data_IF_120791448012
#
_entry.id   IF_120791448012
#
_cell.length_a   1.000
_cell.length_b   1.000
_cell.length_c   1.000
_cell.angle_alpha   90.00
_cell.angle_beta   90.00
_cell.angle_gamma   90.00
#
_symmetry.space_group_name_H-M   'P 1'
#
loop_
_entity.id
_entity.type
_entity.pdbx_description
1 polymer ?
#
# COMPACT_ATOMS: atom_id res chain seq x y z
N UNK A 1 12.77 12.24 -13.05
CA UNK A 1 12.33 11.32 -12.11
C UNK A 1 11.06 10.90 -11.84
N UNK A 2 10.43 9.84 -12.23
CA UNK A 2 8.75 9.52 -11.37
C UNK A 2 8.74 10.30 -9.83
N UNK A 3 7.84 11.74 -9.75
CA UNK A 3 7.60 11.56 -7.93
C UNK A 3 6.47 10.75 -7.23
N UNK A 4 7.21 9.41 -6.80
CA UNK A 4 5.99 8.34 -6.07
C UNK A 4 5.60 8.94 -4.86
N UNK A 5 4.61 8.85 -4.60
CA UNK A 5 3.99 9.94 -3.08
C UNK A 5 3.04 8.31 -2.92
N UNK A 6 3.40 7.99 -1.53
CA UNK A 6 3.11 6.58 -1.26
C UNK A 6 2.33 6.69 -0.10
N UNK A 7 1.02 6.27 0.01
CA UNK A 7 0.29 5.76 1.23
C UNK A 7 0.37 4.41 1.89
N UNK A 8 0.33 4.32 3.52
CA UNK A 8 0.85 2.85 3.50
C UNK A 8 -0.73 2.33 4.49
N UNK A 9 -1.47 1.20 4.28
CA UNK A 9 -2.36 0.44 5.25
C UNK A 9 -1.65 -0.28 5.79
N UNK A 10 -1.96 -0.28 7.04
CA UNK A 10 -1.33 -1.37 8.39
C UNK A 10 0.43 -0.50 8.36
N UNK A 11 0.52 0.29 8.35
CA UNK A 11 2.15 0.88 8.53
C UNK A 11 2.62 0.73 9.83
N UNK A 12 2.23 0.07 10.90
CA UNK A 12 2.67 -0.42 12.13
C UNK A 12 2.71 -1.93 12.36
N UNK A 13 2.26 -2.23 11.07
CA UNK A 13 2.03 -3.83 11.16
C UNK A 13 3.11 -4.61 10.82
N UNK A 14 3.69 -6.06 11.03
CA UNK A 14 5.12 -6.44 10.97
C UNK A 14 5.81 -6.53 9.37
N UNK A 15 4.59 -6.30 8.53
CA UNK A 15 4.96 -5.97 7.03
C UNK A 15 5.08 -4.27 6.53
N UNK A 16 4.22 -3.68 6.90
CA UNK A 16 4.05 -2.34 6.94
C UNK A 16 4.64 -1.87 7.64
N UNK A 17 5.45 -1.90 8.77
CA UNK A 17 7.09 -1.55 9.21
C UNK A 17 8.51 -1.71 8.18
N UNK A 18 8.64 -2.42 7.81
CA UNK A 18 10.05 -2.89 6.49
C UNK A 18 9.66 -2.22 5.56
N UNK A 19 8.05 -2.21 4.69
CA UNK A 19 8.08 -1.78 3.85
C UNK A 19 8.19 0.04 3.72
N UNK A 20 7.97 0.52 4.82
CA UNK A 20 7.99 1.54 5.17
C UNK A 20 9.29 2.40 5.61
N UNK A 21 10.19 1.23 6.05
CA UNK A 21 11.96 1.57 6.07
C UNK A 21 12.42 1.34 4.24
N UNK A 22 12.31 0.33 3.84
CA UNK A 22 12.51 0.40 2.42
C UNK A 22 12.03 1.48 1.72
N UNK A 23 10.96 1.91 1.66
CA UNK A 23 10.59 3.14 0.63
C UNK A 23 11.22 3.77 0.65
N UNK A 24 11.69 4.78 2.41
CA UNK A 24 12.69 5.64 2.57
C UNK A 24 14.22 5.35 1.69
N UNK A 25 14.48 4.35 1.59
CA UNK A 25 15.90 3.89 0.60
C UNK A 25 15.65 4.18 -0.47
N UNK A 26 14.76 4.47 -1.64
CA UNK A 26 14.05 4.37 -2.95
C UNK A 26 14.22 6.08 -3.02
N UNK A 27 15.03 6.55 -4.49
CA UNK A 27 15.32 7.77 -4.48
C UNK A 27 14.03 8.21 -5.77
N UNK A 28 13.29 9.21 -4.90
CA UNK A 28 12.23 9.64 -5.71
C UNK A 28 10.92 9.21 -4.69
N UNK A 29 10.99 8.93 -3.68
CA UNK A 29 9.63 8.07 -3.57
C UNK A 29 9.88 8.90 -1.63
N UNK A 30 8.56 9.49 -1.76
CA UNK A 30 7.97 9.69 -0.05
C UNK A 30 6.62 9.33 0.36
N UNK A 31 6.80 9.03 1.47
CA UNK A 31 5.75 8.50 2.14
C UNK A 31 4.90 9.40 2.67
N UNK A 32 3.40 9.96 1.79
CA UNK A 32 2.68 11.10 2.22
C UNK A 32 2.10 10.55 3.60
N UNK A 33 1.43 9.58 3.64
CA UNK A 33 0.41 8.77 4.30
C UNK A 33 0.30 7.65 4.75
N UNK A 34 0.09 7.38 6.21
CA UNK A 34 -0.18 5.86 6.81
C UNK A 34 -1.10 6.11 7.53
N UNK A 35 -1.71 4.93 7.43
CA UNK A 35 -2.62 4.31 8.37
C UNK A 35 -2.49 3.34 9.03
N UNK A 36 -2.90 3.04 10.53
CA UNK A 36 -3.18 1.74 10.91
C UNK A 36 -4.02 2.52 12.52
N UNK A 37 -4.10 1.14 13.37
CA UNK A 37 -5.20 1.42 14.49
C UNK A 37 -4.33 1.35 16.02
N UNK A 38 -3.35 1.18 15.83
CA UNK A 38 -2.75 2.04 17.38
C UNK A 38 -1.86 3.34 17.21
N UNK A 39 -2.68 4.16 17.48
CA UNK A 39 -2.39 6.06 17.07
C UNK A 39 -0.68 5.83 17.82
N UNK A 40 -0.14 5.44 19.46
CA UNK A 40 1.30 6.02 19.52
C UNK A 40 1.84 5.34 18.51
N UNK A 41 1.85 4.46 18.26
CA UNK A 41 3.15 3.69 16.98
C UNK A 41 2.87 4.47 15.75
N UNK A 42 1.25 4.83 15.58
CA UNK A 42 1.34 5.82 14.27
C UNK A 42 2.06 6.93 14.19
N UNK A 43 1.72 7.71 15.37
CA UNK A 43 2.41 8.83 15.68
C UNK A 43 4.36 8.69 15.34
N UNK A 44 4.88 7.71 15.64
CA UNK A 44 6.05 7.42 15.89
C UNK A 44 6.09 7.38 14.23
N UNK A 45 5.72 6.19 13.60
CA UNK A 45 5.58 6.26 11.93
C UNK A 45 5.79 7.28 11.40
N UNK A 46 4.43 7.98 11.12
CA UNK A 46 4.66 8.99 10.76
C UNK A 46 5.69 10.26 10.89
N UNK A 47 6.48 10.32 12.31
CA UNK A 47 7.04 11.11 12.19
C UNK A 47 8.78 10.78 11.49
N UNK A 48 9.42 9.35 11.73
CA UNK A 48 9.94 8.79 10.86
C UNK A 48 10.10 8.42 9.37
N UNK A 49 8.66 8.90 9.00
CA UNK A 49 8.57 9.02 7.82
C UNK A 49 8.19 10.40 7.30
N UNK A 50 8.72 11.56 7.35
CA UNK A 50 7.72 12.39 7.34
C UNK A 50 6.10 12.53 6.54
N UNK A 51 5.24 11.64 7.24
CA UNK A 51 4.12 11.75 6.71
C UNK A 51 3.30 13.03 6.90
N UNK A 52 2.78 13.37 5.95
CA UNK A 52 1.79 15.10 6.80
C UNK A 52 0.42 13.79 7.02
N UNK A 53 -0.46 13.03 6.40
CA UNK A 53 -1.51 12.30 6.34
C UNK A 53 -1.28 11.11 7.30
N UNK A 54 -1.69 11.72 9.10
CA UNK A 54 -2.20 10.19 9.61
C UNK A 54 -3.10 9.65 10.34
N UNK A 55 -3.65 8.70 9.95
CA UNK A 55 -5.00 8.41 10.53
C UNK A 55 -5.20 6.48 10.66
N UNK A 56 -6.69 6.46 11.08
CA UNK A 56 -6.67 5.12 11.08
C UNK A 56 -7.91 4.51 10.20
N UNK A 57 -8.47 5.60 9.45
CA UNK A 57 -9.22 5.51 8.31
C UNK A 57 -8.60 5.29 7.33
N UNK A 58 -8.61 4.04 6.64
CA UNK A 58 -7.80 3.65 5.24
C UNK A 58 -8.62 4.43 3.60
N UNK A 59 -9.72 4.64 4.03
CA UNK A 59 -10.62 5.52 2.93
C UNK A 59 -10.15 7.01 2.73
N UNK A 60 -9.27 7.45 4.03
CA UNK A 60 -8.79 8.86 3.77
C UNK A 60 -7.27 8.58 3.05
N UNK A 61 -6.61 7.80 3.39
CA UNK A 61 -5.78 7.86 2.11
C UNK A 61 -5.78 7.42 0.60
N UNK A 62 -6.95 6.67 0.13
CA UNK A 62 -7.60 6.62 -1.13
C UNK A 62 -7.83 7.57 -1.87
N UNK A 63 -8.63 8.71 -0.43
CA UNK A 63 -9.38 10.07 -0.80
C UNK A 63 -8.19 10.83 -0.86
N UNK A 64 -6.71 11.19 -0.80
CA UNK A 64 -5.99 12.02 -0.76
C UNK A 64 -5.27 12.00 -2.47
N UNK A 65 -5.38 12.83 -3.12
CA UNK A 65 -4.97 13.44 -4.10
C UNK A 65 -3.63 13.33 -4.46
N UNK A 66 -2.57 13.56 -3.32
CA UNK A 66 -1.07 14.03 -3.23
C UNK A 66 -0.70 12.41 -3.24
N UNK A 67 -1.60 11.00 -3.05
CA UNK A 67 -1.17 9.85 -2.55
C UNK A 67 -1.36 9.42 -4.29
N UNK A 68 -0.57 8.82 -5.08
CA UNK A 68 -0.48 8.07 -6.48
C UNK A 68 -0.23 6.59 -6.11
N UNK A 69 0.00 5.87 -5.35
CA UNK A 69 1.04 4.51 -4.90
C UNK A 69 0.68 4.43 -3.10
N UNK A 70 -0.42 2.56 -3.00
CA UNK A 70 -0.48 2.54 -1.96
C UNK A 70 -0.10 1.02 -1.49
N UNK A 71 0.50 0.88 -0.18
CA UNK A 71 0.77 -0.34 -0.02
C UNK A 71 -0.18 -0.98 0.77
N UNK A 72 -0.83 -1.57 0.45
CA UNK A 72 -1.75 -2.89 1.50
C UNK A 72 -1.03 -3.84 2.32
N UNK A 73 -0.86 -3.14 3.00
CA UNK A 73 0.17 -4.13 4.19
C UNK A 73 -0.72 -4.53 5.26
N UNK A 74 -1.99 -4.58 5.68
CA UNK A 74 -2.72 -5.09 6.34
C UNK A 74 -3.21 -6.79 6.80
N UNK A 75 -3.99 -7.45 7.13
CA UNK A 75 -4.29 -8.65 7.04
C UNK A 75 -5.01 -8.90 5.81
N UNK A 76 -4.93 -10.46 5.26
CA UNK A 76 -5.74 -10.49 3.87
C UNK A 76 -7.28 -10.64 3.99
N UNK A 77 -7.72 -10.47 4.88
CA UNK A 77 -9.13 -10.11 5.24
C UNK A 77 -9.47 -9.54 4.83
N UNK A 78 -8.77 -8.06 4.75
CA UNK A 78 -8.95 -6.23 4.90
C UNK A 78 -8.01 -5.70 3.35
N UNK A 79 -7.90 -6.76 2.37
CA UNK A 79 -7.58 -6.08 1.07
C UNK A 79 -8.55 -5.93 0.28
N UNK A 80 -9.36 -6.54 -0.15
CA UNK A 80 -10.82 -6.38 -0.83
C UNK A 80 -11.01 -4.88 -0.84
N UNK A 81 -11.39 -4.13 0.16
CA UNK A 81 -12.30 -2.81 -0.24
C UNK A 81 -11.12 -1.88 -0.83
N UNK A 82 -9.87 -1.85 0.01
CA UNK A 82 -9.16 -0.90 -0.24
C UNK A 82 -8.67 -1.05 -1.97
N UNK A 83 -8.04 -2.16 -1.98
CA UNK A 83 -8.01 -2.38 -3.52
C UNK A 83 -8.47 -1.78 -4.54
N UNK A 84 -9.88 -2.04 -4.18
CA UNK A 84 -11.01 -2.15 -5.53
C UNK A 84 -11.20 -0.36 -5.53
N UNK A 85 -11.16 0.33 -4.55
CA UNK A 85 -11.21 1.70 -4.07
C UNK A 85 -10.00 2.41 -4.78
N UNK A 86 -8.80 1.55 -4.21
CA UNK A 86 -7.45 2.31 -5.51
C UNK A 86 -7.88 2.39 -6.74
N UNK A 87 -8.53 1.34 -7.38
CA UNK A 87 -8.45 1.01 -9.16
C UNK A 87 -9.11 2.56 -9.36
N UNK A 88 -10.31 2.39 -8.64
CA UNK A 88 -11.54 3.54 -9.14
C UNK A 88 -11.06 5.10 -8.75
N UNK A 89 -10.07 5.03 -7.74
CA UNK A 89 -9.36 6.35 -7.76
C UNK A 89 -8.00 6.16 -8.38
N UNK A 90 -8.13 5.68 -9.38
CA UNK A 90 -6.86 5.88 -10.41
C UNK A 90 -5.48 5.78 -9.85
N UNK A 91 -5.48 4.78 -8.27
CA UNK A 91 -3.91 4.54 -7.92
C UNK A 91 -3.03 3.34 -8.54
N UNK A 92 -1.66 3.49 -8.03
CA UNK A 92 -1.22 2.04 -8.11
C UNK A 92 -1.04 1.34 -6.99
N UNK A 93 -1.10 0.32 -6.88
CA UNK A 93 -1.41 -0.32 -5.30
C UNK A 93 0.06 -2.15 -5.29
N UNK A 94 0.93 -1.87 -4.34
CA UNK A 94 0.78 -2.92 -3.95
C UNK A 94 0.40 -3.76 -2.96
N UNK A 95 -0.41 -5.08 -3.06
CA UNK A 95 -1.24 -5.81 -2.37
C UNK A 95 -0.37 -7.15 -1.45
N UNK A 96 -0.29 -6.98 -0.16
CA UNK A 96 0.32 -7.98 0.19
C UNK A 96 -0.19 -9.60 -0.17
N UNK A 97 0.75 -10.55 -0.04
CA UNK A 97 0.31 -12.13 -0.09
C UNK A 97 -0.11 -12.15 1.29
N UNK A 98 -1.38 -13.35 1.12
CA UNK A 98 -2.37 -13.45 0.50
C UNK A 98 -3.01 -12.41 -0.01
N UNK A 99 -3.40 -11.97 -1.93
CA UNK A 99 -4.03 -11.45 -2.43
C UNK A 99 -5.70 -11.15 -2.06
N UNK A 100 -6.16 -11.82 -1.39
CA UNK A 100 -7.02 -11.98 -0.49
C UNK A 100 -7.76 -12.94 0.03
N UNK A 101 -8.54 -13.47 0.49
CA UNK A 101 -8.77 -14.50 1.30
C UNK A 101 -9.39 -15.65 0.56
N UNK A 102 -10.20 -15.59 -0.78
CA UNK A 102 -10.47 -16.67 -1.81
C UNK A 102 -10.45 -16.25 -3.10
N UNK A 103 -10.24 -16.97 -3.99
CA UNK A 103 -10.32 -17.02 -5.20
C UNK A 103 -11.22 -15.93 -5.71
N UNK A 104 -12.24 -15.71 -5.51
CA UNK A 104 -13.38 -14.60 -5.88
C UNK A 104 -12.72 -13.80 -5.70
N UNK A 105 -12.32 -13.11 -4.56
CA UNK A 105 -12.16 -11.90 -4.40
C UNK A 105 -10.28 -11.55 -4.88
N UNK A 106 -9.89 -12.62 -5.18
CA UNK A 106 -8.53 -12.33 -6.32
C UNK A 106 -9.04 -12.31 -7.07
N UNK A 107 -9.82 -12.60 -7.97
CA UNK A 107 -10.21 -12.29 -9.40
C UNK A 107 -10.59 -11.13 -9.64
N UNK A 108 -11.98 -10.71 -8.74
CA UNK A 108 -11.71 -9.50 -8.49
C UNK A 108 -11.07 -8.26 -8.62
N UNK A 109 -10.18 -8.80 -7.76
CA UNK A 109 -8.68 -7.54 -7.84
C UNK A 109 -8.22 -7.21 -8.67
N UNK A 110 -8.25 -8.50 -9.36
CA UNK A 110 -7.17 -8.49 -10.28
C UNK A 110 -8.47 -7.82 -11.77
N UNK A 111 -9.36 -8.28 -12.10
CA UNK A 111 -10.38 -7.72 -13.07
C UNK A 111 -10.36 -5.92 -12.88
N UNK A 112 -10.60 -4.99 -11.63
CA UNK A 112 -10.36 -4.13 -11.30
C UNK A 112 -9.05 -3.38 -12.17
N UNK A 113 -8.20 -3.86 -12.35
CA UNK A 113 -6.43 -3.40 -12.51
C UNK A 113 -6.44 -3.93 -14.50
N UNK A 114 -6.84 -4.93 -14.91
CA UNK A 114 -6.31 -5.72 -16.05
C UNK A 114 -6.74 -4.77 -17.07
N UNK A 115 -7.73 -3.92 -17.24
CA UNK A 115 -7.98 -2.82 -18.45
C UNK A 115 -7.21 -1.58 -18.52
N UNK A 116 -6.98 -1.11 -17.21
CA UNK A 116 -6.36 0.17 -16.53
C UNK A 116 -4.81 -0.22 -16.85
N UNK A 117 -4.64 -0.04 -18.11
CA UNK A 117 -2.99 -0.25 -18.22
C UNK A 117 -1.74 0.50 -17.64
N UNK A 118 -2.54 2.08 -17.52
CA UNK A 118 -1.46 2.94 -17.00
C UNK A 118 -1.27 2.45 -15.53
N UNK A 119 -2.63 1.80 -14.53
CA UNK A 119 -2.21 1.53 -13.21
C UNK A 119 -1.25 0.36 -13.39
N UNK A 120 -0.50 0.11 -12.06
CA UNK A 120 0.05 -1.04 -11.78
C UNK A 120 -0.95 -2.08 -10.43
N UNK A 121 -0.89 -3.07 -10.39
CA UNK A 121 -1.59 -3.83 -9.75
C UNK A 121 -0.28 -4.94 -8.90
N UNK A 122 0.60 -4.92 -8.15
CA UNK A 122 1.42 -5.81 -7.66
C UNK A 122 1.32 -6.80 -6.74
N UNK A 123 1.87 -8.21 -6.35
CA UNK A 123 1.48 -9.15 -5.18
C UNK A 123 2.96 -9.54 -4.81
N UNK A 124 3.48 -9.03 -3.68
CA UNK A 124 5.34 -8.84 -3.63
C UNK A 124 5.03 -10.52 -3.77
N UNK A 125 5.16 -11.52 -4.28
CA UNK A 125 5.96 -12.77 -4.14
C UNK A 125 7.36 -12.61 -4.20
N UNK A 126 8.37 -12.08 -2.98
CA UNK A 126 9.26 -11.66 -3.05
C UNK A 126 10.51 -13.05 -3.00
N UNK A 127 10.21 -13.96 -3.40
CA UNK A 127 11.20 -14.73 -3.40
C UNK A 127 11.53 -15.36 -5.35
N UNK A 128 10.65 -14.63 -5.69
CA UNK A 128 10.59 -14.43 -7.10
C UNK A 128 11.78 -13.48 -7.83
N UNK A 129 12.25 -12.63 -6.71
CA UNK A 129 13.04 -11.29 -6.95
C UNK A 129 14.89 -11.38 -6.23
N UNK A 130 14.82 -12.72 -4.80
CA UNK A 130 16.03 -12.76 -4.36
C UNK A 130 16.96 -13.97 -5.23
N UNK A 131 18.43 -13.60 -5.21
CA UNK A 131 19.16 -14.61 -5.69
C UNK A 131 18.91 -15.72 -4.99
N UNK A 132 19.07 -16.79 -5.69
CA UNK A 132 18.74 -18.42 -5.08
C UNK A 132 20.64 -18.19 -4.51
N UNK A 133 20.11 -19.05 -3.24
CA UNK A 133 21.58 -19.11 -2.29
C UNK A 133 22.62 -19.44 -2.66
#
# INVERSE_FOLDING_TARGET
MTDIRVGVLGATGYIGTPYRAEMREVDGVQIVGVNARRRDLLKKAAAEDAATLVTDRWEEIVACDEINFVIVGTPDALHYEPVLACAEAGKHVLCEKPVGKNATEASAMYEAYKDRTHLAHFVPFWTRYVDIF
#
